data_IF_746741688731
#
_entry.id   IF_746741688731
#
_cell.length_a   1.000
_cell.length_b   1.000
_cell.length_c   1.000
_cell.angle_alpha   90.00
_cell.angle_beta   90.00
_cell.angle_gamma   90.00
#
_symmetry.space_group_name_H-M   'P 1'
#
loop_
_entity.id
_entity.type
_entity.pdbx_description
1 polymer ?
#
# COMPACT_ATOMS: atom_id res chain seq x y z
N UNK A 1 23.32 -64.52 54.93
CA UNK A 1 22.89 -65.35 54.23
C UNK A 1 23.23 -64.43 52.60
N UNK A 2 23.63 -65.18 51.59
CA UNK A 2 23.66 -64.65 50.49
C UNK A 2 22.73 -64.38 49.64
N UNK A 3 22.56 -63.80 48.70
CA UNK A 3 24.00 -62.52 47.71
C UNK A 3 22.80 -62.26 46.52
N UNK A 4 23.08 -61.00 46.05
CA UNK A 4 23.16 -60.38 45.04
C UNK A 4 21.55 -60.19 44.12
N UNK A 5 21.32 -59.76 42.71
CA UNK A 5 22.43 -58.81 42.33
C UNK A 5 21.36 -57.59 41.33
N UNK A 6 22.51 -56.56 41.20
CA UNK A 6 21.88 -55.62 40.37
C UNK A 6 22.07 -55.07 38.64
N UNK A 7 21.49 -54.60 38.11
CA UNK A 7 21.51 -53.74 36.66
C UNK A 7 20.51 -52.95 36.39
N UNK A 8 20.12 -51.58 36.35
CA UNK A 8 21.47 -50.67 35.50
C UNK A 8 20.49 -50.36 34.22
N UNK A 9 19.85 -49.19 33.89
CA UNK A 9 20.39 -48.13 33.38
C UNK A 9 19.43 -46.99 33.63
N UNK A 10 19.63 -45.70 33.98
CA UNK A 10 20.35 -44.72 33.53
C UNK A 10 19.70 -43.61 32.31
N UNK A 11 19.94 -42.53 32.29
CA UNK A 11 20.14 -41.20 32.68
C UNK A 11 19.16 -40.47 33.36
N UNK A 12 19.15 -39.24 34.11
CA UNK A 12 20.26 -38.26 34.95
C UNK A 12 19.27 -37.25 36.07
N UNK A 13 20.48 -36.86 37.17
CA UNK A 13 20.12 -35.79 38.10
C UNK A 13 21.08 -34.58 37.59
N UNK A 14 21.30 -33.45 38.31
CA UNK A 14 21.21 -33.04 39.22
C UNK A 14 20.55 -31.64 39.14
N UNK A 15 19.66 -30.86 40.30
CA UNK A 15 19.95 -30.25 41.60
C UNK A 15 20.81 -28.84 41.62
N UNK A 16 20.39 -27.73 42.09
CA UNK A 16 21.02 -26.54 42.92
C UNK A 16 21.91 -25.52 41.84
N UNK A 17 22.51 -24.36 41.82
CA UNK A 17 21.95 -23.79 43.35
C UNK A 17 21.74 -21.86 42.52
N UNK A 18 21.32 -21.38 43.35
CA UNK A 18 21.84 -20.03 44.26
C UNK A 18 20.69 -19.43 44.56
N UNK A 19 20.87 -18.73 45.77
CA UNK A 19 20.16 -17.23 45.74
C UNK A 19 20.72 -16.15 45.56
N UNK A 20 20.24 -14.94 45.70
CA UNK A 20 20.92 -13.78 44.76
C UNK A 20 19.90 -12.75 45.44
N UNK A 21 20.47 -11.47 45.36
CA UNK A 21 19.42 -10.06 45.99
C UNK A 21 18.73 -9.51 44.85
N UNK A 22 17.84 -9.09 45.14
CA UNK A 22 17.12 -7.98 44.21
C UNK A 22 17.95 -6.60 43.83
N UNK A 23 18.53 -7.63 42.25
CA UNK A 23 18.91 -6.09 41.65
C UNK A 23 18.39 -5.19 41.16
N UNK A 24 18.58 -3.80 41.43
CA UNK A 24 17.65 -2.89 40.37
C UNK A 24 17.36 -3.32 39.19
N UNK A 25 16.21 -3.63 38.52
CA UNK A 25 15.81 -4.05 37.06
C UNK A 25 15.49 -2.37 36.40
N UNK A 26 17.39 -2.68 35.97
CA UNK A 26 17.50 -0.87 34.96
C UNK A 26 16.51 -1.10 33.50
N UNK A 27 16.11 -0.52 33.13
CA UNK A 27 14.46 -0.58 32.73
C UNK A 27 14.41 -0.98 31.16
N UNK A 28 13.87 -2.20 30.88
CA UNK A 28 13.92 -3.01 29.71
C UNK A 28 14.27 -1.67 28.69
N UNK A 29 14.90 -1.97 27.44
CA UNK A 29 14.91 -1.09 26.04
C UNK A 29 13.20 -0.74 26.12
N UNK A 30 12.53 0.00 25.76
CA UNK A 30 11.56 0.30 25.29
C UNK A 30 10.94 -0.66 24.01
N UNK A 31 10.37 -1.42 23.92
CA UNK A 31 9.52 -1.65 23.05
C UNK A 31 9.84 -0.57 21.87
N UNK A 32 10.36 -1.18 20.41
CA UNK A 32 10.35 -0.13 19.11
C UNK A 32 9.36 0.56 18.94
N UNK A 33 8.71 1.87 19.20
CA UNK A 33 7.51 2.52 19.20
C UNK A 33 6.20 1.79 17.71
N UNK A 34 5.27 1.95 18.24
CA UNK A 34 4.36 1.38 16.97
C UNK A 34 4.89 2.48 15.75
N UNK A 35 4.90 1.94 14.81
CA UNK A 35 5.16 3.01 13.38
C UNK A 35 4.28 3.46 13.57
N UNK A 36 4.67 5.30 13.28
CA UNK A 36 4.19 6.09 13.62
C UNK A 36 2.79 6.57 12.94
N UNK A 37 1.16 6.33 13.69
CA UNK A 37 -0.16 5.64 13.23
C UNK A 37 -0.53 6.75 12.16
N UNK A 38 0.42 6.80 10.84
CA UNK A 38 -0.39 7.84 9.84
C UNK A 38 -1.69 6.52 9.49
N UNK A 39 -2.39 6.81 8.42
CA UNK A 39 -3.14 6.33 8.03
C UNK A 39 -3.25 4.82 7.66
N UNK A 40 -4.42 3.51 8.00
CA UNK A 40 -3.70 2.84 7.74
C UNK A 40 -3.98 2.10 6.25
N UNK A 41 -3.20 1.38 6.00
CA UNK A 41 -3.16 1.53 4.69
C UNK A 41 -4.00 1.53 3.70
N UNK A 42 -4.36 2.23 2.39
CA UNK A 42 -5.66 1.56 1.64
C UNK A 42 -5.60 0.99 0.90
N UNK A 43 -7.20 0.29 0.96
CA UNK A 43 -7.81 -1.03 0.53
C UNK A 43 -7.16 -0.51 -0.59
N UNK A 44 -7.51 -2.20 -2.07
CA UNK A 44 -7.49 -2.01 -3.06
C UNK A 44 -8.72 -1.65 -3.90
N UNK A 45 -9.49 -1.47 -3.07
CA UNK A 45 -11.35 -0.95 -2.89
C UNK A 45 -10.95 0.34 -2.95
N UNK A 46 -10.26 1.01 -1.82
CA UNK A 46 -10.21 2.68 -2.27
C UNK A 46 -9.29 3.17 -2.91
N UNK A 47 -7.95 2.57 -3.28
CA UNK A 47 -7.53 2.61 -4.48
C UNK A 47 -8.26 3.08 -5.91
N UNK A 48 -9.00 1.82 -6.34
CA UNK A 48 -9.31 1.25 -7.47
C UNK A 48 -10.89 2.80 -7.60
N UNK A 49 -11.57 2.82 -6.47
CA UNK A 49 -12.46 3.98 -6.38
C UNK A 49 -12.00 5.13 -6.58
N UNK A 50 -10.45 5.64 -6.28
CA UNK A 50 -9.94 6.93 -5.94
C UNK A 50 -9.67 7.06 -7.96
N UNK A 51 -9.08 5.97 -8.32
CA UNK A 51 -8.73 5.86 -9.88
C UNK A 51 -9.95 5.87 -10.80
N UNK A 52 -10.98 5.17 -10.04
CA UNK A 52 -12.18 5.32 -11.38
C UNK A 52 -12.93 7.21 -11.00
N UNK A 53 -12.73 7.78 -9.85
CA UNK A 53 -12.80 9.46 -9.83
C UNK A 53 -12.07 9.88 -10.65
N UNK A 54 -10.56 9.74 -10.05
CA UNK A 54 -9.82 10.55 -10.86
C UNK A 54 -10.01 10.28 -12.61
N UNK A 55 -10.27 8.87 -13.40
CA UNK A 55 -10.78 8.84 -14.72
C UNK A 55 -12.03 9.01 -15.21
N UNK A 56 -12.93 9.09 -14.26
CA UNK A 56 -14.49 9.82 -14.48
C UNK A 56 -14.44 11.04 -15.33
N UNK A 57 -15.12 10.90 -16.51
CA UNK A 57 -15.76 12.21 -17.52
C UNK A 57 -16.42 13.33 -17.04
N UNK A 58 -16.90 12.79 -15.61
CA UNK A 58 -18.08 14.14 -15.27
C UNK A 58 -17.43 14.77 -14.41
N UNK A 59 -16.74 14.55 -13.54
CA UNK A 59 -16.04 15.63 -12.32
C UNK A 59 -15.11 15.92 -12.87
N UNK A 60 -14.89 17.58 -12.76
CA UNK A 60 -13.72 18.14 -13.17
C UNK A 60 -12.78 17.92 -13.11
N UNK A 61 -11.50 18.56 -13.20
CA UNK A 61 -9.76 18.39 -12.66
C UNK A 61 -9.90 19.04 -11.04
N UNK A 62 -10.79 20.02 -10.73
CA UNK A 62 -10.66 20.32 -9.32
C UNK A 62 -10.77 19.54 -8.78
N UNK A 63 -12.06 18.36 -8.50
CA UNK A 63 -12.35 17.30 -7.84
C UNK A 63 -11.47 16.22 -8.03
N UNK A 64 -10.42 16.18 -8.96
CA UNK A 64 -9.78 15.24 -9.08
C UNK A 64 -8.38 15.75 -8.23
N UNK A 65 -8.12 17.03 -8.42
CA UNK A 65 -7.20 17.65 -7.48
C UNK A 65 -6.85 17.12 -6.05
N UNK A 66 -8.56 16.89 -5.61
CA UNK A 66 -8.46 17.13 -3.81
C UNK A 66 -7.52 15.14 -3.75
N UNK A 67 -7.70 14.36 -4.90
CA UNK A 67 -7.25 13.02 -5.25
C UNK A 67 -6.21 13.09 -4.94
N UNK A 68 -4.95 13.61 -5.28
CA UNK A 68 -3.38 14.18 -5.67
C UNK A 68 -2.97 15.17 -4.90
N UNK A 69 -1.44 14.68 -4.67
CA UNK A 69 -0.60 15.03 -3.72
C UNK A 69 -0.12 16.38 -4.63
N UNK A 70 -0.35 17.92 -3.68
CA UNK A 70 -0.03 18.92 -4.51
C UNK A 70 -1.26 19.03 -5.71
N UNK A 71 -2.05 18.72 -6.32
CA UNK A 71 -3.04 18.33 -6.82
C UNK A 71 -3.23 18.30 -8.25
N UNK A 72 -3.38 18.60 -9.47
CA UNK A 72 -3.41 19.13 -10.81
C UNK A 72 -3.95 20.47 -11.07
N UNK A 73 -2.58 20.89 -11.79
CA UNK A 73 -2.54 22.38 -13.09
C UNK A 73 -3.77 22.28 -13.46
N UNK A 74 -4.21 23.28 -13.66
CA UNK A 74 -5.40 24.00 -15.15
C UNK A 74 -4.92 23.10 -16.40
N UNK A 75 -3.46 23.37 -16.45
CA UNK A 75 -2.89 23.01 -18.00
C UNK A 75 -3.32 21.11 -18.29
N UNK A 76 -2.53 20.35 -16.96
CA UNK A 76 -2.73 19.26 -17.30
C UNK A 76 -4.17 18.69 -16.53
N UNK A 77 -4.98 19.73 -15.91
CA UNK A 77 -6.46 19.28 -15.74
C UNK A 77 -7.25 19.41 -16.85
N UNK A 78 -6.71 20.38 -18.18
CA UNK A 78 -7.64 20.27 -19.19
C UNK A 78 -7.30 19.84 -20.29
N UNK A 79 -5.72 18.75 -20.39
CA UNK A 79 -4.99 17.64 -20.67
C UNK A 79 -5.97 16.53 -20.65
N UNK A 80 -6.29 16.35 -19.49
CA UNK A 80 -6.92 15.06 -18.74
C UNK A 80 -8.13 15.15 -19.01
N UNK A 81 -9.28 16.47 -18.82
CA UNK A 81 -10.50 16.26 -19.61
C UNK A 81 -10.83 16.20 -20.86
N UNK A 82 -9.46 16.49 -21.24
CA UNK A 82 -9.84 16.68 -23.24
C UNK A 82 -9.78 14.92 -23.64
N UNK A 83 -8.30 14.70 -22.88
CA UNK A 83 -8.54 12.81 -22.94
C UNK A 83 -9.52 11.72 -22.46
N UNK A 84 -9.90 11.90 -21.52
CA UNK A 84 -11.43 11.40 -20.57
C UNK A 84 -12.54 11.16 -22.09
N UNK A 85 -12.90 13.21 -22.48
CA UNK A 85 -13.75 13.22 -23.16
C UNK A 85 -13.45 12.89 -24.86
N UNK A 86 -11.99 12.84 -25.28
CA UNK A 86 -11.83 11.64 -26.59
C UNK A 86 -12.14 10.46 -26.18
N UNK A 87 -11.92 9.96 -25.08
CA UNK A 87 -12.01 8.34 -24.60
C UNK A 87 -13.58 8.15 -24.76
N UNK A 88 -14.01 9.31 -23.94
CA UNK A 88 -15.99 9.28 -23.62
C UNK A 88 -16.46 8.73 -25.13
N UNK A 89 -16.20 9.75 -26.31
CA UNK A 89 -16.56 10.05 -27.65
C UNK A 89 -15.93 8.55 -28.51
N UNK A 90 -14.91 8.07 -28.25
CA UNK A 90 -14.53 7.20 -29.06
C UNK A 90 -15.36 5.38 -28.48
N UNK A 91 -16.12 5.53 -27.21
CA UNK A 91 -16.32 4.19 -26.22
C UNK A 91 -15.22 3.61 -25.92
N UNK A 92 -14.28 4.52 -25.54
CA UNK A 92 -13.39 3.75 -24.54
C UNK A 92 -13.50 3.81 -23.18
N UNK A 93 -14.29 4.29 -22.31
CA UNK A 93 -14.89 4.78 -21.45
C UNK A 93 -16.53 3.28 -20.82
N UNK A 94 -16.13 2.70 -19.76
CA UNK A 94 -15.10 2.91 -18.72
C UNK A 94 -14.11 2.32 -18.67
N UNK A 95 -12.94 2.99 -17.94
CA UNK A 95 -11.47 2.25 -17.66
C UNK A 95 -12.35 1.53 -16.44
N UNK A 96 -11.31 0.43 -16.39
CA UNK A 96 -11.58 -0.65 -15.02
C UNK A 96 -10.24 -0.56 -14.53
N UNK A 97 -10.07 -0.42 -13.05
CA UNK A 97 -8.42 -0.64 -12.17
C UNK A 97 -8.61 -1.80 -11.50
N UNK A 98 -8.03 -2.43 -11.72
CA UNK A 98 -7.76 -3.88 -10.80
C UNK A 98 -6.45 -3.25 -9.94
N UNK A 99 -6.93 -3.03 -8.60
CA UNK A 99 -5.55 -2.90 -7.94
C UNK A 99 -4.82 -4.52 -7.49
N UNK A 100 -3.85 -4.94 -7.94
CA UNK A 100 -3.27 -6.04 -7.62
C UNK A 100 -2.90 -6.16 -6.19
N UNK A 101 -2.13 -5.50 -5.89
CA UNK A 101 -1.74 -4.85 -4.22
C UNK A 101 -1.48 -3.46 -3.83
N UNK A 102 -1.90 -3.30 -2.79
CA UNK A 102 -0.87 -1.92 -2.02
C UNK A 102 0.13 -2.74 -0.89
N UNK A 103 1.85 -1.57 -1.11
CA UNK A 103 2.55 -2.26 -0.24
C UNK A 103 2.89 -0.91 0.62
N UNK A 104 3.77 -0.72 1.62
CA UNK A 104 4.20 0.11 2.01
C UNK A 104 5.78 0.72 1.74
N UNK A 105 5.87 1.86 1.35
CA UNK A 105 7.16 1.98 0.99
C UNK A 105 8.00 2.89 2.13
N UNK A 106 7.83 2.63 3.01
CA UNK A 106 8.04 4.19 4.13
C UNK A 106 7.87 5.65 4.25
N UNK A 107 8.12 6.31 4.73
CA UNK A 107 7.99 7.82 5.16
C UNK A 107 6.24 8.12 4.74
N UNK A 108 5.26 7.46 4.97
CA UNK A 108 3.70 7.55 5.15
C UNK A 108 3.29 7.83 3.77
N UNK A 109 4.03 6.73 2.69
CA UNK A 109 3.86 6.42 1.66
C UNK A 109 4.11 5.05 1.02
N UNK A 110 2.94 4.80 0.25
CA UNK A 110 2.82 3.32 -0.16
C UNK A 110 3.09 3.72 -2.10
N UNK A 111 3.00 1.77 -2.52
CA UNK A 111 3.17 2.13 -3.87
C UNK A 111 2.10 0.91 -4.12
N UNK A 112 0.66 0.96 -5.28
CA UNK A 112 -0.16 0.24 -5.51
C UNK A 112 0.36 0.01 -6.84
N UNK A 113 0.12 -1.51 -7.05
CA UNK A 113 0.26 -1.73 -8.64
C UNK A 113 -1.12 -2.13 -8.96
N UNK A 114 -1.12 -1.58 -10.33
CA UNK A 114 -2.68 -1.28 -10.91
C UNK A 114 -3.05 -1.65 -12.33
N UNK A 115 -3.54 -2.92 -12.51
CA UNK A 115 -3.96 -3.36 -13.95
C UNK A 115 -4.93 -2.13 -14.62
N UNK A 116 -4.85 -1.54 -15.47
CA UNK A 116 -5.54 -0.87 -16.13
C UNK A 116 -6.06 -1.36 -17.25
N UNK A 117 -7.66 -1.85 -17.39
CA UNK A 117 -8.47 -2.13 -18.86
C UNK A 117 -9.29 -1.27 -19.69
N UNK A 118 -9.72 -1.42 -20.47
CA UNK A 118 -11.06 -0.80 -21.30
C UNK A 118 -11.11 -1.08 -22.65
N UNK A 119 -12.64 -0.70 -22.90
CA UNK A 119 -12.94 -1.81 -24.26
C UNK A 119 -12.42 -1.31 -25.07
N UNK A 120 -11.40 -0.36 -25.48
CA UNK A 120 -10.83 0.12 -26.63
C UNK A 120 -9.54 -0.20 -26.75
N UNK A 121 -8.74 -1.11 -25.35
CA UNK A 121 -7.42 -0.74 -24.85
C UNK A 121 -7.18 -2.25 -25.46
N UNK A 122 -5.84 -1.98 -26.91
CA UNK A 122 -5.34 -3.37 -27.32
C UNK A 122 -4.88 -4.87 -25.92
N UNK A 123 -4.43 -4.39 -24.81
CA UNK A 123 -4.09 -5.58 -23.62
C UNK A 123 -3.97 -4.78 -22.59
N UNK A 124 -4.15 -5.12 -21.43
CA UNK A 124 -4.36 -4.51 -19.80
C UNK A 124 -2.79 -3.86 -19.56
N UNK A 125 -2.70 -2.77 -18.86
CA UNK A 125 -1.39 -2.06 -18.80
C UNK A 125 -1.57 -2.42 -17.26
N UNK A 126 -0.53 -2.91 -16.58
CA UNK A 126 0.35 -2.87 -15.35
C UNK A 126 0.52 -1.59 -14.90
N UNK A 127 0.74 -0.58 -14.05
CA UNK A 127 0.95 0.85 -13.57
C UNK A 127 1.51 0.42 -12.58
N UNK A 128 2.95 0.94 -11.66
CA UNK A 128 3.27 1.27 -10.49
C UNK A 128 2.35 2.84 -10.07
N UNK A 129 1.75 3.13 -9.06
CA UNK A 129 1.03 3.55 -8.93
C UNK A 129 1.60 4.69 -7.23
N UNK A 130 2.36 4.98 -7.25
CA UNK A 130 2.68 5.93 -5.34
C UNK A 130 1.47 6.58 -5.00
N UNK A 131 1.36 6.46 -3.91
CA UNK A 131 0.44 6.86 -2.79
C UNK A 131 0.81 7.16 -1.75
N UNK A 132 0.87 8.66 -1.02
CA UNK A 132 1.12 9.68 0.14
C UNK A 132 -0.06 9.76 0.62
N UNK A 133 -0.06 9.89 2.23
CA UNK A 133 -0.88 10.02 3.52
C UNK A 133 0.23 11.53 3.68
N UNK A 134 -1.47 12.26 3.81
CA UNK A 134 -1.76 13.49 3.89
C UNK A 134 -2.71 13.62 5.05
N UNK A 135 -2.71 12.67 5.60
CA UNK A 135 -3.91 12.86 6.59
C UNK A 135 -5.53 12.22 6.03
N UNK A 136 -5.48 11.78 4.66
CA UNK A 136 -5.92 11.02 3.80
C UNK A 136 -4.48 10.68 2.54
N UNK A 137 -5.53 9.48 2.07
CA UNK A 137 -4.25 8.84 1.33
C UNK A 137 -4.76 9.62 -0.02
N UNK A 138 -3.34 10.19 -0.91
CA UNK A 138 -4.05 10.82 -1.93
C UNK A 138 -2.68 9.60 -2.91
N UNK A 139 -3.11 9.96 -4.42
CA UNK A 139 -2.33 9.95 -5.72
C UNK A 139 -1.04 10.82 -5.87
N UNK A 140 0.28 10.10 -5.82
CA UNK A 140 1.76 11.13 -5.73
C UNK A 140 1.35 11.45 -7.33
N UNK A 141 1.97 12.78 -7.45
CA UNK A 141 1.56 13.89 -8.70
C UNK A 141 2.22 12.96 -9.83
N UNK A 142 3.42 12.63 -9.69
CA UNK A 142 4.12 12.12 -11.14
C UNK A 142 3.18 10.42 -11.54
N UNK A 143 3.20 9.68 -10.53
CA UNK A 143 1.77 8.80 -10.90
C UNK A 143 0.78 9.13 -11.36
N UNK A 144 0.09 10.10 -10.84
CA UNK A 144 -1.01 11.18 -11.39
C UNK A 144 -0.82 10.58 -12.95
N UNK A 145 0.36 11.56 -13.34
CA UNK A 145 0.67 11.87 -14.38
C UNK A 145 1.18 11.06 -15.36
N UNK A 146 1.91 9.84 -14.72
CA UNK A 146 2.24 8.77 -15.18
C UNK A 146 0.68 8.00 -16.31
N UNK A 147 -0.04 7.92 -14.81
CA UNK A 147 -1.84 7.32 -15.58
C UNK A 147 -1.94 8.08 -16.78
N UNK A 148 -2.48 9.23 -16.42
CA UNK A 148 -2.94 9.96 -17.75
C UNK A 148 -2.49 10.10 -18.81
N UNK A 149 -0.68 9.58 -19.14
CA UNK A 149 0.05 9.59 -20.17
C UNK A 149 0.08 8.13 -20.71
N UNK A 150 -0.58 7.33 -20.22
CA UNK A 150 -1.06 5.85 -20.46
C UNK A 150 -2.54 5.74 -20.89
N UNK A 151 -3.30 6.83 -20.66
CA UNK A 151 -4.60 6.52 -20.98
C UNK A 151 -5.24 7.50 -22.49
N UNK A 152 -3.92 8.79 -22.65
CA UNK A 152 -3.61 9.29 -23.54
C UNK A 152 -3.51 8.39 -24.73
N UNK A 153 -3.04 7.68 -24.22
CA UNK A 153 -2.00 6.39 -25.95
C UNK A 153 -3.20 5.44 -25.55
N UNK A 154 -4.60 5.12 -25.38
CA UNK A 154 -5.32 4.72 -25.56
C UNK A 154 -6.31 5.19 -26.92
#
# INVERSE_FOLDING_TARGET
MSSATIASAEPAAPQDVVAGAPIPLEPAPAPPAPPAQGAPLPTTDEVSGMLTRLSDAGIGYKEKGDLVENGITQQEGHGLDHELRKAYRDGALPYNFDVLNVVPTGDGKALANVTVTGPKMPAPKTVPLQLVDQGSWVLSHDSAMQLFQQLAQG
#
